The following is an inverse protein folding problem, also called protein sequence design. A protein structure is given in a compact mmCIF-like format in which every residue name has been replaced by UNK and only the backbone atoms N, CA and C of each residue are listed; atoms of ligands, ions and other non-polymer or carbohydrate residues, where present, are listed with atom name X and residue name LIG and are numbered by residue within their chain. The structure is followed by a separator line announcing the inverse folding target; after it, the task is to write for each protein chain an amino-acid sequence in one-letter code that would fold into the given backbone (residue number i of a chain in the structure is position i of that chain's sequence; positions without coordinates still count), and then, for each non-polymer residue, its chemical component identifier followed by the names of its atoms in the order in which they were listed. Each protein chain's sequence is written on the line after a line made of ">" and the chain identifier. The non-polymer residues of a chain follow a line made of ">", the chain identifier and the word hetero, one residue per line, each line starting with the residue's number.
data_IF_525710932966
#
_entry.id   IF_525710932966
#
_cell.length_a   1.000
_cell.length_b   1.000
_cell.length_c   1.000
_cell.angle_alpha   90.00
_cell.angle_beta   90.00
_cell.angle_gamma   90.00
#
_symmetry.space_group_name_H-M   'P 1'
#
loop_
_entity.id
_entity.type
_entity.pdbx_description
1 polymer ?
#
# COMPACT_ATOMS: atom_id res chain seq x y z
N UNK A 1 3.40 3.55 -3.70
CA UNK A 1 2.73 4.94 -3.20
C UNK A 1 1.47 5.01 -2.88
N UNK A 2 1.15 5.96 -1.75
CA UNK A 2 0.05 6.07 -1.09
C UNK A 2 -0.77 7.09 -1.83
N UNK A 3 -1.96 7.32 -1.92
CA UNK A 3 -2.53 8.02 -3.14
C UNK A 3 -3.45 9.22 -2.38
N UNK A 4 -3.29 10.29 -2.18
CA UNK A 4 -3.74 11.24 -1.34
C UNK A 4 -4.71 12.44 -2.21
N UNK A 5 -5.67 12.02 -1.49
CA UNK A 5 -7.16 13.13 -1.90
C UNK A 5 -7.47 13.67 -1.43
N UNK A 6 -8.39 14.63 -1.59
CA UNK A 6 -8.95 16.33 -1.26
C UNK A 6 -10.03 15.38 -0.99
N UNK A 7 -10.54 15.66 -0.03
CA UNK A 7 -12.02 15.09 0.40
C UNK A 7 -12.95 16.02 -0.06
N UNK A 8 -12.97 16.70 -0.27
CA UNK A 8 -13.89 18.10 -1.12
C UNK A 8 -13.91 17.86 -2.85
N UNK A 9 -12.85 17.19 -3.22
CA UNK A 9 -13.19 16.39 -4.67
C UNK A 9 -14.44 15.23 -4.69
N UNK A 10 -15.26 15.75 -5.06
CA UNK A 10 -16.28 14.69 -5.13
C UNK A 10 -16.01 13.32 -6.20
N UNK A 11 -15.58 13.66 -7.20
CA UNK A 11 -14.92 12.87 -8.17
C UNK A 11 -14.32 11.24 -7.77
N UNK A 12 -12.92 12.63 -6.99
CA UNK A 12 -11.74 11.53 -6.22
C UNK A 12 -12.21 10.83 -5.19
N UNK A 13 -13.32 11.02 -4.53
CA UNK A 13 -13.89 10.68 -3.67
C UNK A 13 -14.73 9.53 -3.61
N UNK A 14 -15.60 9.51 -5.24
CA UNK A 14 -16.50 8.47 -5.52
C UNK A 14 -15.27 7.46 -6.18
N UNK A 15 -14.16 8.00 -6.55
CA UNK A 15 -13.32 6.89 -7.42
C UNK A 15 -12.80 5.99 -6.26
N UNK A 16 -12.47 6.85 -5.26
CA UNK A 16 -11.83 6.07 -3.71
C UNK A 16 -12.92 4.88 -3.54
N UNK A 17 -14.29 5.42 -3.36
CA UNK A 17 -15.57 4.46 -2.49
C UNK A 17 -15.46 3.06 -3.52
N UNK A 18 -15.29 2.76 -5.31
CA UNK A 18 -15.29 2.35 -6.16
C UNK A 18 -14.01 1.31 -5.73
N UNK A 19 -13.01 1.57 -5.66
CA UNK A 19 -11.65 1.04 -5.38
C UNK A 19 -11.89 0.07 -3.80
N UNK A 20 -12.24 0.25 -2.90
CA UNK A 20 -12.56 -0.21 -1.63
C UNK A 20 -13.42 -1.54 -1.94
N UNK A 21 -12.26 -2.66 -1.57
CA UNK A 21 -13.82 -3.69 -2.00
C UNK A 21 -14.27 -4.30 -0.63
N UNK A 22 -14.16 -3.65 0.57
CA UNK A 22 -15.13 -3.54 1.52
C UNK A 22 -16.03 -2.98 0.84
N UNK A 23 -16.17 -1.71 0.80
CA UNK A 23 -17.64 -0.85 -0.05
C UNK A 23 -18.57 -1.69 -1.17
N UNK A 24 -17.56 -2.74 -2.10
CA UNK A 24 -18.49 -3.18 -3.39
C UNK A 24 -19.45 -4.31 -2.47
N UNK A 25 -19.06 -4.50 -1.62
CA UNK A 25 -19.97 -5.82 -1.12
C UNK A 25 -20.85 -5.22 -0.39
N UNK A 26 -20.87 -4.52 0.42
CA UNK A 26 -21.61 -3.35 1.06
C UNK A 26 -22.70 -2.32 -0.10
N UNK A 27 -22.44 -1.97 -1.04
CA UNK A 27 -23.26 -1.21 -1.91
C UNK A 27 -23.93 -2.40 -2.58
N UNK A 28 -23.63 -3.44 -3.06
CA UNK A 28 -24.50 -4.43 -3.54
C UNK A 28 -25.83 -4.87 -2.63
N UNK A 29 -25.19 -4.60 -0.96
CA UNK A 29 -26.63 -5.01 -0.70
C UNK A 29 -27.62 -3.30 -0.13
N UNK A 30 -27.08 -2.24 -0.60
CA UNK A 30 -27.21 -0.70 -0.06
C UNK A 30 -27.08 -0.27 -1.29
N UNK A 31 -27.52 0.27 -2.77
CA UNK A 31 -27.28 0.50 -3.85
C UNK A 31 -27.64 2.55 -2.91
N UNK A 32 -27.84 2.70 -2.21
CA UNK A 32 -27.76 4.42 -1.53
C UNK A 32 -26.60 4.61 -1.23
N UNK A 33 -25.64 3.17 -0.24
CA UNK A 33 -24.69 3.65 0.40
C UNK A 33 -23.58 4.57 -0.28
N UNK A 34 -23.22 4.23 -1.78
CA UNK A 34 -22.16 4.39 -2.51
C UNK A 34 -22.41 6.19 -2.34
N UNK A 35 -23.92 6.70 -2.52
CA UNK A 35 -24.07 8.59 -2.79
C UNK A 35 -24.01 8.55 -1.17
N UNK A 36 -24.54 7.96 -0.14
CA UNK A 36 -24.33 8.89 1.13
C UNK A 36 -22.96 8.72 1.50
N UNK A 37 -21.87 7.84 1.57
CA UNK A 37 -20.55 8.09 1.88
C UNK A 37 -19.84 9.05 1.30
N UNK A 38 -20.08 9.22 -0.75
CA UNK A 38 -19.80 10.45 -0.89
C UNK A 38 -20.19 11.37 -0.18
N UNK A 39 -21.76 12.20 -0.31
CA UNK A 39 -22.23 12.95 0.51
C UNK A 39 -21.83 13.51 1.72
N UNK A 40 -21.61 12.13 2.79
CA UNK A 40 -20.90 12.93 4.11
C UNK A 40 -19.58 12.97 3.83
N UNK A 41 -18.67 12.47 3.49
CA UNK A 41 -17.04 12.71 2.97
C UNK A 41 -16.93 14.49 2.56
N UNK A 42 -17.80 14.39 1.45
CA UNK A 42 -17.70 15.67 0.89
C UNK A 42 -18.15 16.82 1.46
N UNK A 43 -19.28 16.50 2.41
CA UNK A 43 -20.09 17.76 3.30
C UNK A 43 -18.96 17.98 4.42
N UNK A 44 -18.78 17.14 5.16
CA UNK A 44 -17.68 16.97 6.09
C UNK A 44 -16.39 17.84 6.19
N UNK A 45 -15.69 17.28 4.53
CA UNK A 45 -14.95 18.28 4.04
C UNK A 45 -14.99 19.85 3.49
N UNK A 46 -16.31 20.05 3.23
CA UNK A 46 -16.86 21.39 3.05
C UNK A 46 -17.17 22.10 4.28
N UNK A 47 -17.65 21.58 5.50
CA UNK A 47 -17.74 22.23 6.61
C UNK A 47 -16.37 22.62 7.14
N UNK A 48 -15.43 21.50 7.53
CA UNK A 48 -13.66 21.84 7.61
C UNK A 48 -13.22 22.94 6.72
N UNK A 49 -13.65 22.99 5.64
CA UNK A 49 -13.01 23.60 4.21
C UNK A 49 -13.46 25.60 4.82
N UNK A 50 -14.59 25.82 5.66
CA UNK A 50 -15.09 26.96 5.89
C UNK A 50 -14.15 27.00 7.04
N UNK A 51 -13.63 25.81 7.86
CA UNK A 51 -13.01 26.58 9.06
C UNK A 51 -11.22 26.56 8.69
N UNK A 52 -11.19 26.79 7.31
CA UNK A 52 -9.82 26.71 6.72
C UNK A 52 -8.50 25.37 6.81
N UNK A 53 -9.38 24.38 7.40
CA UNK A 53 -8.73 23.26 7.52
C UNK A 53 -9.43 22.49 6.01
N UNK A 54 -7.73 21.35 5.73
CA UNK A 54 -8.14 20.47 4.56
C UNK A 54 -8.22 18.99 5.17
N UNK A 55 -9.50 18.73 4.86
CA UNK A 55 -9.53 17.12 4.69
C UNK A 55 -9.09 16.21 3.47
N UNK A 56 -7.88 15.62 4.22
CA UNK A 56 -7.00 14.73 3.22
C UNK A 56 -7.15 13.29 3.44
N UNK A 57 -7.49 12.27 2.65
CA UNK A 57 -7.72 11.23 2.78
C UNK A 57 -6.38 10.29 2.25
N UNK A 58 -5.88 9.57 2.79
CA UNK A 58 -4.78 8.81 2.85
C UNK A 58 -5.24 7.31 2.52
N UNK A 59 -5.03 6.69 1.32
CA UNK A 59 -5.16 6.15 1.02
C UNK A 59 -3.73 4.86 0.48
N UNK A 60 -3.86 4.19 2.00
CA UNK A 60 -2.60 3.31 2.19
C UNK A 60 -3.06 2.02 0.47
N UNK A 61 -1.79 1.65 -0.08
CA UNK A 61 -1.51 1.03 -0.96
C UNK A 61 -2.11 -0.40 -0.78
N UNK A 62 -3.18 -1.76 -0.88
CA UNK A 62 -2.99 -2.82 0.17
C UNK A 62 -1.56 -3.21 -0.29
N UNK A 63 -1.57 -3.90 0.64
CA UNK A 63 -0.13 -4.66 1.17
C UNK A 63 0.15 -5.58 -0.37
N UNK A 64 -1.00 -6.08 0.00
CA UNK A 64 -1.09 -7.55 -1.76
C UNK A 64 -0.73 -6.56 -3.19
N UNK A 65 -1.59 -5.30 -3.02
CA UNK A 65 -1.15 -4.62 -4.54
C UNK A 65 0.28 -4.32 -4.71
N UNK A 66 1.17 -3.86 -3.51
CA UNK A 66 1.81 -3.48 -2.89
C UNK A 66 3.29 -4.84 -4.30
N UNK A 67 3.04 -5.70 -3.02
CA UNK A 67 3.44 -7.23 -3.31
C UNK A 67 3.62 -7.85 -4.52
N UNK A 68 2.43 -7.44 -5.25
CA UNK A 68 2.14 -7.67 -6.29
C UNK A 68 2.54 -7.42 -7.69
N UNK A 69 2.96 -5.49 -7.40
CA UNK A 69 3.55 -4.69 -8.51
C UNK A 69 5.11 -5.05 -8.49
N UNK A 70 5.69 -5.34 -7.01
CA UNK A 70 7.16 -5.98 -6.78
C UNK A 70 7.41 -6.95 -7.96
N UNK A 71 6.43 -7.81 -7.56
CA UNK A 71 6.89 -9.23 -8.39
C UNK A 71 6.73 -9.15 -9.34
N UNK A 72 5.78 -8.21 -10.20
CA UNK A 72 5.81 -8.19 -11.66
C UNK A 72 7.05 -7.48 -12.10
N UNK A 73 7.34 -6.46 -11.30
CA UNK A 73 8.43 -5.17 -11.99
C UNK A 73 9.75 -5.96 -12.02
N UNK A 74 10.10 -6.85 -10.64
CA UNK A 74 11.83 -7.56 -10.45
C UNK A 74 11.56 -8.63 -10.74
N UNK A 75 10.28 -9.53 -11.85
CA UNK A 75 10.03 -11.14 -11.35
C UNK A 75 10.20 -11.85 -9.67
N UNK A 76 9.71 -10.76 -8.98
CA UNK A 76 10.31 -11.80 -7.56
C UNK A 76 8.88 -12.05 -7.24
N UNK A 77 9.10 -13.76 -5.96
CA UNK A 77 7.97 -14.29 -5.52
C UNK A 77 7.63 -13.73 -4.57
N UNK A 78 5.62 -14.48 -4.24
CA UNK A 78 5.62 -13.13 -3.27
C UNK A 78 6.54 -12.98 -1.71
N UNK A 79 7.00 -14.26 -1.68
CA UNK A 79 7.98 -14.30 -0.69
C UNK A 79 9.32 -13.47 -0.77
N UNK A 80 9.84 -13.09 -1.87
CA UNK A 80 10.91 -12.03 -2.12
C UNK A 80 10.26 -10.95 -1.55
N UNK A 81 8.97 -10.56 -2.30
CA UNK A 81 8.71 -9.05 -2.66
C UNK A 81 7.98 -8.72 -1.21
N UNK A 82 7.90 -9.86 -0.56
CA UNK A 82 6.95 -9.59 1.52
C UNK A 82 8.79 -9.41 1.83
N UNK A 83 9.67 -9.91 1.66
CA UNK A 83 11.22 -9.47 2.25
C UNK A 83 11.81 -8.54 1.92
N UNK A 84 11.54 -8.03 0.50
CA UNK A 84 12.46 -6.94 0.09
C UNK A 84 11.33 -5.13 0.64
N UNK A 85 9.86 -5.47 0.49
CA UNK A 85 9.23 -4.33 1.27
C UNK A 85 9.69 -4.20 2.87
N UNK A 86 9.94 -5.55 3.89
CA UNK A 86 9.85 -5.35 5.14
C UNK A 86 11.31 -4.34 5.41
N UNK A 87 12.47 -4.70 4.44
CA UNK A 87 13.45 -3.91 4.49
C UNK A 87 13.45 -2.56 3.60
N UNK A 88 12.79 -2.39 3.30
CA UNK A 88 12.16 -1.21 2.74
C UNK A 88 12.11 -0.19 3.85
N UNK A 89 11.00 -0.99 4.57
CA UNK A 89 10.06 -0.35 5.52
C UNK A 89 11.11 -0.39 6.39
N UNK A 90 12.33 -0.15 6.61
CA UNK A 90 13.37 -0.39 7.78
C UNK A 90 13.74 -1.37 8.76
N UNK A 91 12.69 -2.39 8.84
CA UNK A 91 13.25 -3.96 8.84
C UNK A 91 13.91 -4.99 8.93
N UNK A 92 14.51 -5.52 9.94
CA UNK A 92 15.68 -6.03 10.11
C UNK A 92 15.41 -8.06 10.04
N UNK A 93 16.39 -8.42 8.83
CA UNK A 93 16.27 -10.08 8.22
C UNK A 93 16.08 -10.89 9.66
N UNK A 94 16.36 -10.41 10.96
CA UNK A 94 16.53 -11.33 11.99
C UNK A 94 14.85 -11.31 12.78
N UNK A 95 13.96 -9.80 12.36
CA UNK A 95 12.58 -10.10 12.61
C UNK A 95 11.55 -10.39 11.87
N UNK A 96 12.23 -10.13 10.09
CA UNK A 96 11.11 -10.83 9.26
C UNK A 96 11.42 -12.23 9.88
N UNK A 97 12.89 -12.88 9.75
CA UNK A 97 12.94 -14.13 10.32
C UNK A 97 11.93 -15.21 11.19
N UNK A 98 11.68 -14.48 12.46
CA UNK A 98 11.11 -14.54 13.46
C UNK A 98 9.81 -14.80 13.53
N UNK A 99 9.27 -13.11 12.07
CA UNK A 99 7.76 -13.03 12.12
C UNK A 99 7.16 -14.08 11.60
N UNK A 100 8.17 -14.80 10.23
CA UNK A 100 7.90 -15.61 9.32
C UNK A 100 7.84 -17.07 9.53
N UNK A 101 8.63 -17.29 11.24
CA UNK A 101 8.37 -18.70 11.60
C UNK A 101 9.89 -19.60 10.81
N UNK A 102 10.41 -18.60 9.89
CA UNK A 102 11.82 -19.37 9.09
C UNK A 102 13.15 -18.92 9.34
N UNK A 103 14.06 -19.76 9.02
CA UNK A 103 15.44 -19.48 9.49
C UNK A 103 16.22 -18.13 8.74
N UNK A 104 17.04 -18.21 9.72
CA UNK A 104 17.78 -16.71 8.92
C UNK A 104 18.61 -17.40 7.97
N UNK A 105 18.81 -18.41 7.50
CA UNK A 105 19.32 -18.81 6.48
C UNK A 105 18.59 -18.23 5.19
N UNK A 106 17.14 -18.98 5.41
CA UNK A 106 16.26 -18.67 4.45
C UNK A 106 16.08 -17.70 3.98
N UNK A 107 16.04 -16.74 4.87
CA UNK A 107 16.27 -15.17 5.34
C UNK A 107 17.16 -14.57 3.97
N UNK A 108 18.58 -15.47 4.25
CA UNK A 108 19.74 -15.00 3.32
C UNK A 108 19.14 -15.35 2.28
N UNK A 109 18.82 -16.73 1.58
CA UNK A 109 18.59 -17.20 0.39
C UNK A 109 17.34 -16.14 -0.19
N UNK A 110 16.62 -16.02 0.22
CA UNK A 110 15.90 -15.15 -0.13
C UNK A 110 16.03 -13.80 -0.63
N UNK A 111 17.02 -12.97 0.53
CA UNK A 111 17.40 -11.79 0.16
C UNK A 111 18.61 -11.81 -1.44
N UNK A 112 19.45 -13.35 -0.85
CA UNK A 112 20.07 -13.21 -2.62
C UNK A 112 19.57 -13.13 -3.74
N UNK A 113 18.34 -13.87 -3.61
CA UNK A 113 17.58 -13.79 -4.91
C UNK A 113 16.55 -12.59 -4.99
N UNK A 114 16.52 -12.00 -4.25
CA UNK A 114 16.14 -10.46 -4.31
C UNK A 114 17.46 -9.59 -4.59
N UNK A 115 18.46 -9.82 -4.23
CA UNK A 115 19.40 -8.72 -4.92
C UNK A 115 20.05 -9.37 -6.69
N UNK A 116 20.12 -10.38 -7.00
CA UNK A 116 20.25 -11.03 -8.15
C UNK A 116 18.73 -10.61 -9.16
N UNK A 117 17.83 -10.62 -8.88
CA UNK A 117 16.44 -10.21 -9.51
C UNK A 117 16.61 -8.65 -9.54
N UNK A 118 16.80 -7.82 -8.67
CA UNK A 118 16.64 -6.78 -8.67
C UNK A 118 17.88 -5.58 -8.77
N UNK A 119 19.01 -6.42 -9.10
CA UNK A 119 20.60 -5.76 -9.20
C UNK A 119 21.41 -5.34 -8.02
N UNK A 120 20.48 -4.84 -6.95
CA UNK A 120 20.94 -4.31 -6.05
C UNK A 120 22.23 -5.02 -5.51
N UNK A 121 23.07 -4.17 -5.24
CA UNK A 121 24.16 -5.07 -4.32
C UNK A 121 24.50 -5.40 -2.95
N UNK A 122 23.56 -4.34 -2.26
CA UNK A 122 23.44 -4.21 -0.56
C UNK A 122 22.48 -3.79 -0.59
N UNK A 123 22.32 -3.90 0.72
CA UNK A 123 20.53 -3.61 1.39
C UNK A 123 20.47 -2.36 1.60
N UNK A 124 21.38 -1.42 1.61
CA UNK A 124 20.84 -0.12 1.44
C UNK A 124 20.68 0.58 -0.38
N UNK A 125 21.45 -0.03 -0.91
CA UNK A 125 20.90 -0.07 -2.54
C UNK A 125 19.59 -0.79 -2.85
N UNK A 126 18.88 -1.36 -2.05
CA UNK A 126 17.66 -1.77 -2.25
C UNK A 126 16.56 -0.98 -1.63
N UNK A 127 17.07 -0.63 -0.75
CA UNK A 127 16.43 0.44 0.04
C UNK A 127 15.92 1.92 -1.17
N UNK A 128 16.58 2.05 -1.25
CA UNK A 128 16.81 3.40 -1.99
C UNK A 128 16.58 2.80 -3.50
N UNK A 129 16.19 1.77 -3.96
CA UNK A 129 15.70 1.06 -5.44
C UNK A 129 14.27 0.80 -5.11
N UNK A 130 13.73 0.95 -4.02
CA UNK A 130 12.21 0.60 -3.49
C UNK A 130 11.47 1.69 -2.80
N UNK A 131 12.65 3.07 -2.88
CA UNK A 131 12.29 4.23 -2.36
C UNK A 131 10.94 4.57 -3.42
N UNK A 132 11.48 4.60 -4.43
CA UNK A 132 10.62 5.00 -5.56
C UNK A 132 9.32 4.54 -5.85
N UNK A 133 9.10 3.29 -5.40
CA UNK A 133 8.32 2.44 -5.62
C UNK A 133 6.64 2.65 -5.03
#
# INVERSE_FOLDING_TARGET
>A
MAMRIKGTDRKAVEALVDTSEALRDYVRLYPEAKRRAVEIVTGVAGDYADMGMELVIEIAEDAAARIERLGKRFDLTASEALLALHIADGGSTADYAASRGITRNTVRNQLQAVFDKTGARRQTELVRLLADF
#
